data_IF_058460090140
#
_entry.id   IF_058460090140
#
_cell.length_a   1.000
_cell.length_b   1.000
_cell.length_c   1.000
_cell.angle_alpha   90.00
_cell.angle_beta   90.00
_cell.angle_gamma   90.00
#
_symmetry.space_group_name_H-M   'P 1'
#
loop_
_entity.id
_entity.type
_entity.pdbx_description
1 polymer ?
#
# COMPACT_ATOMS: atom_id res chain seq x y z
N UNK A 1 -35.09 -19.83 -5.00
CA UNK A 1 -33.41 -20.25 -5.09
C UNK A 1 -33.46 -18.78 -5.04
N UNK A 2 -33.73 -17.65 -3.11
CA UNK A 2 -33.72 -16.79 -3.06
C UNK A 2 -33.25 -16.07 -1.83
N UNK A 3 -32.96 -16.95 -0.84
CA UNK A 3 -31.99 -16.91 0.50
C UNK A 3 -30.99 -16.43 0.43
N UNK A 4 -30.01 -16.61 -0.20
CA UNK A 4 -28.44 -16.29 -0.22
C UNK A 4 -28.54 -14.92 -0.89
N UNK A 5 -28.75 -14.57 -1.68
CA UNK A 5 -28.65 -13.18 -2.64
C UNK A 5 -29.71 -11.71 -1.46
N UNK A 6 -30.80 -12.39 -0.99
CA UNK A 6 -31.08 -11.27 0.14
C UNK A 6 -30.53 -11.56 1.56
N UNK A 7 -29.56 -12.11 1.63
CA UNK A 7 -28.46 -12.21 2.83
C UNK A 7 -27.52 -10.97 2.31
N UNK A 8 -26.60 -11.10 0.86
CA UNK A 8 -25.45 -10.11 0.80
C UNK A 8 -26.00 -8.55 0.45
N UNK A 9 -27.22 -8.63 0.38
CA UNK A 9 -27.93 -7.33 -0.26
C UNK A 9 -28.17 -6.36 1.13
N UNK A 10 -28.39 -7.36 2.44
CA UNK A 10 -28.67 -6.39 3.29
C UNK A 10 -27.90 -5.44 3.63
N UNK A 11 -27.69 -3.95 4.20
CA UNK A 11 -26.89 -3.22 4.51
C UNK A 11 -25.65 -3.84 5.60
N UNK A 12 -26.15 -4.60 6.17
CA UNK A 12 -24.90 -5.26 6.92
C UNK A 12 -23.85 -6.18 6.08
N UNK A 13 -24.46 -7.07 4.83
CA UNK A 13 -23.92 -8.46 3.95
C UNK A 13 -22.63 -7.33 3.07
N UNK A 14 -23.59 -5.78 2.79
CA UNK A 14 -22.60 -5.11 1.80
C UNK A 14 -21.14 -4.61 2.72
N UNK A 15 -21.70 -3.91 3.91
CA UNK A 15 -20.40 -3.16 4.81
C UNK A 15 -19.25 -4.61 4.81
N UNK A 16 -19.81 -5.89 5.48
CA UNK A 16 -18.51 -6.94 5.50
C UNK A 16 -18.07 -7.34 3.69
N UNK A 17 -18.38 -7.44 3.56
CA UNK A 17 -18.30 -7.10 1.29
C UNK A 17 -17.36 -6.38 1.32
N UNK A 18 -17.57 -5.26 1.26
CA UNK A 18 -16.51 -3.98 1.04
C UNK A 18 -15.21 -3.74 2.04
N UNK A 19 -15.83 -4.53 3.43
CA UNK A 19 -15.05 -4.40 4.51
C UNK A 19 -13.23 -4.88 3.71
N UNK A 20 -14.18 -6.59 3.70
CA UNK A 20 -13.02 -8.01 2.74
C UNK A 20 -12.36 -7.65 1.63
N UNK A 21 -13.41 -6.98 0.75
CA UNK A 21 -12.48 -6.26 -0.22
C UNK A 21 -11.06 -5.22 -0.34
N UNK A 22 -11.85 -4.69 0.72
CA UNK A 22 -10.48 -3.23 0.79
C UNK A 22 -9.42 -3.59 2.03
N UNK A 23 -10.27 -4.86 2.34
CA UNK A 23 -8.86 -5.31 3.21
C UNK A 23 -7.53 -6.46 2.09
N UNK A 24 -8.58 -7.15 1.36
CA UNK A 24 -7.42 -7.93 0.63
C UNK A 24 -6.98 -7.10 -0.35
N UNK A 25 -7.56 -6.02 -1.09
CA UNK A 25 -6.74 -5.12 -1.75
C UNK A 25 -5.58 -4.14 -0.53
N UNK A 26 -5.82 -4.21 0.38
CA UNK A 26 -4.36 -3.45 0.98
C UNK A 26 -3.58 -4.24 1.25
N UNK A 27 -4.19 -5.55 1.98
CA UNK A 27 -2.97 -6.85 1.78
C UNK A 27 -2.25 -7.05 0.18
N UNK A 28 -3.08 -7.23 -0.45
CA UNK A 28 -2.32 -7.14 -1.73
C UNK A 28 -0.99 -6.29 -2.78
N UNK A 29 -1.70 -5.09 -2.65
CA UNK A 29 -0.92 -3.73 -2.66
C UNK A 29 0.52 -3.89 -1.43
N UNK A 30 0.23 -4.60 -0.14
CA UNK A 30 1.04 -5.03 0.63
C UNK A 30 2.25 -5.78 0.63
N UNK A 31 1.87 -6.65 -0.05
CA UNK A 31 2.54 -8.18 -0.38
C UNK A 31 4.32 -7.70 -0.94
N UNK A 32 4.37 -6.92 -1.99
CA UNK A 32 5.42 -6.83 -2.22
C UNK A 32 6.47 -5.39 -2.02
N UNK A 33 5.98 -5.39 -0.80
CA UNK A 33 6.56 -3.77 -0.13
C UNK A 33 7.80 -4.31 0.83
N UNK A 34 8.07 -6.27 0.79
CA UNK A 34 9.20 -6.77 1.39
C UNK A 34 10.03 -6.91 0.24
N UNK A 35 10.40 -6.23 -0.85
CA UNK A 35 11.23 -7.05 -1.69
C UNK A 35 12.72 -6.42 -1.23
N UNK A 36 12.61 -5.31 -0.83
CA UNK A 36 14.57 -4.63 -0.38
C UNK A 36 14.70 -5.15 0.62
N UNK A 37 13.47 -4.97 1.68
CA UNK A 37 13.99 -5.73 3.11
C UNK A 37 14.84 -6.93 2.81
N UNK A 38 13.89 -7.84 1.99
CA UNK A 38 14.71 -9.04 1.83
C UNK A 38 16.39 -9.53 1.27
N UNK A 39 16.69 -8.16 0.50
CA UNK A 39 17.82 -7.77 -0.49
C UNK A 39 18.54 -7.21 0.79
N UNK A 40 18.10 -6.68 2.36
CA UNK A 40 18.88 -6.60 3.04
C UNK A 40 19.55 -4.63 2.66
N UNK A 41 18.68 -3.53 1.78
CA UNK A 41 19.03 -2.43 1.28
C UNK A 41 18.35 -1.80 1.44
N UNK A 42 18.39 -0.84 2.47
CA UNK A 42 17.78 0.31 3.04
C UNK A 42 16.84 0.54 2.07
N UNK A 43 15.38 1.18 2.30
CA UNK A 43 14.64 1.36 1.68
C UNK A 43 12.95 2.57 2.30
N UNK A 44 13.27 2.94 1.51
CA UNK A 44 11.85 3.75 1.86
C UNK A 44 11.00 3.20 2.73
N UNK A 45 10.27 3.44 3.26
CA UNK A 45 8.57 2.34 3.59
C UNK A 45 7.54 2.86 3.03
N UNK A 46 7.08 2.34 1.83
CA UNK A 46 5.82 2.18 0.87
C UNK A 46 4.31 2.18 1.63
N UNK A 47 3.94 3.39 1.39
CA UNK A 47 2.27 3.74 1.79
C UNK A 47 1.54 2.68 1.41
N UNK A 48 0.26 2.16 1.75
CA UNK A 48 -0.47 1.28 0.60
C UNK A 48 -1.05 2.01 -0.19
N UNK A 49 -1.02 1.03 -1.39
CA UNK A 49 -1.45 1.57 -2.95
C UNK A 49 -0.86 2.54 -3.67
N UNK A 50 0.07 3.57 -2.96
CA UNK A 50 0.73 4.47 -3.71
C UNK A 50 2.13 4.40 -3.45
N UNK A 51 2.48 3.40 -2.51
CA UNK A 51 4.00 3.66 -2.53
C UNK A 51 4.74 4.25 -1.85
N UNK A 52 6.08 5.09 -2.04
CA UNK A 52 6.02 5.91 -2.07
C UNK A 52 5.91 7.30 -2.92
N UNK A 53 5.48 7.48 -3.55
CA UNK A 53 4.73 8.17 -4.87
C UNK A 53 4.29 9.57 -4.14
N UNK A 54 3.44 9.15 -3.03
CA UNK A 54 3.35 10.20 -1.96
C UNK A 54 4.12 11.10 -1.37
N UNK A 55 5.29 10.96 -1.55
CA UNK A 55 6.30 12.15 -0.96
C UNK A 55 6.63 13.04 -1.90
N UNK A 56 6.22 12.52 -3.12
CA UNK A 56 6.12 13.56 -4.29
C UNK A 56 5.52 14.94 -4.22
N UNK A 57 4.11 14.67 -3.25
CA UNK A 57 2.83 15.60 -3.23
C UNK A 57 3.66 16.55 -2.56
N UNK A 58 4.39 16.45 -1.38
CA UNK A 58 4.70 17.00 -0.40
C UNK A 58 5.70 17.90 -1.08
N UNK A 59 6.99 17.34 -2.00
CA UNK A 59 7.80 18.21 -2.02
C UNK A 59 8.22 17.51 -3.61
N UNK A 60 9.15 18.51 -4.60
CA UNK A 60 9.69 18.34 -5.73
C UNK A 60 10.56 16.67 -5.70
N UNK A 61 10.25 16.19 -6.54
CA UNK A 61 11.19 14.56 -6.94
C UNK A 61 12.78 14.56 -6.35
N UNK A 62 13.24 15.91 -7.13
CA UNK A 62 14.63 15.84 -6.79
C UNK A 62 14.88 16.10 -5.73
N UNK A 63 14.20 17.08 -3.92
CA UNK A 63 14.34 17.24 -3.22
C UNK A 63 13.99 15.76 -2.52
N UNK A 64 13.24 15.13 -2.74
CA UNK A 64 13.37 14.30 -1.63
C UNK A 64 14.00 13.27 -2.13
N UNK A 65 14.87 13.14 -3.52
CA UNK A 65 15.94 12.36 -3.95
C UNK A 65 17.15 12.65 -3.13
N UNK A 66 17.18 13.78 -3.11
CA UNK A 66 18.68 13.64 -1.90
C UNK A 66 18.40 13.72 -0.62
N UNK A 67 17.10 13.81 -0.19
CA UNK A 67 16.95 13.31 1.06
C UNK A 67 17.55 12.21 1.56
N UNK A 68 16.98 10.70 0.65
CA UNK A 68 16.45 9.87 0.60
C UNK A 68 18.04 9.10 0.24
N UNK A 69 18.91 9.94 -0.96
CA UNK A 69 20.48 9.78 -0.92
C UNK A 69 21.01 9.83 0.54
N UNK A 70 20.79 11.19 1.62
CA UNK A 70 21.43 11.73 2.60
C UNK A 70 21.36 10.17 3.74
N UNK A 71 19.66 10.04 3.74
CA UNK A 71 19.60 8.92 4.78
C UNK A 71 20.04 7.56 4.91
N UNK A 72 19.52 7.21 3.35
CA UNK A 72 20.02 5.87 2.98
C UNK A 72 20.98 5.75 2.31
N UNK A 73 22.33 6.57 1.55
CA UNK A 73 23.13 6.01 1.16
C UNK A 73 23.45 6.29 -0.84
N UNK A 74 24.59 5.99 -1.09
CA UNK A 74 24.01 5.58 -2.69
C UNK A 74 23.20 4.48 -2.83
N UNK A 75 23.08 3.41 -2.58
CA UNK A 75 21.73 2.35 -3.06
C UNK A 75 20.60 2.58 -1.53
N UNK A 76 19.62 2.66 -2.19
CA UNK A 76 18.55 2.05 -1.63
C UNK A 76 17.25 2.00 -2.60
N UNK A 77 15.98 1.27 -2.01
CA UNK A 77 14.99 1.26 -2.43
C UNK A 77 13.49 1.86 -2.45
#
# INVERSE_FOLDING_TARGET
MEGLWGLIFTPLGVVLFLGAALFLFIWNSSKSHDCWEKLGVPYVKPKPFFGSVLDNTKRPFHENELLRYKTFGPIYG
#
